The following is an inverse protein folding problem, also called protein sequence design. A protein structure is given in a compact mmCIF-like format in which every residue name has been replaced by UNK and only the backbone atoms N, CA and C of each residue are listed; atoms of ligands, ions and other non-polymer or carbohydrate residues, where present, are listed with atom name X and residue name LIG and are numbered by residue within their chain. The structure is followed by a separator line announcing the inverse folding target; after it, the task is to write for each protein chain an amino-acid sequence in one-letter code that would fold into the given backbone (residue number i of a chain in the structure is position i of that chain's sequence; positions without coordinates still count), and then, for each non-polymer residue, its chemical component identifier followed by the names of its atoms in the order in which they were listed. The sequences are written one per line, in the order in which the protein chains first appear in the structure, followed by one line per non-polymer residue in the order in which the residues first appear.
data_IF_871520149413
#
_entry.id   IF_871520149413
#
_cell.length_a   1.000
_cell.length_b   1.000
_cell.length_c   1.000
_cell.angle_alpha   90.00
_cell.angle_beta   90.00
_cell.angle_gamma   90.00
#
_symmetry.space_group_name_H-M   'P 1'
#
loop_
_entity.id
_entity.type
_entity.pdbx_description
1 polymer ?
#
# COMPACT_ATOMS: atom_id res chain seq x y z
N UNK A 1 -28.13 -35.76 -37.03
CA UNK A 1 -28.34 -35.76 -35.71
C UNK A 1 -27.03 -36.08 -34.74
N UNK A 2 -26.27 -35.74 -34.84
CA UNK A 2 -24.97 -35.57 -33.88
C UNK A 2 -24.62 -34.42 -32.91
N UNK A 3 -25.60 -34.32 -31.67
CA UNK A 3 -25.29 -33.74 -30.97
C UNK A 3 -24.33 -34.22 -29.41
N UNK A 4 -23.77 -33.89 -29.51
CA UNK A 4 -22.43 -34.17 -28.35
C UNK A 4 -21.00 -34.16 -28.29
N UNK A 5 -21.10 -32.83 -28.36
CA UNK A 5 -19.60 -31.71 -27.91
C UNK A 5 -19.96 -31.92 -26.60
N UNK A 6 -19.52 -32.52 -25.96
CA UNK A 6 -19.58 -32.62 -24.13
C UNK A 6 -17.93 -32.43 -24.17
N UNK A 7 -17.77 -31.30 -24.04
CA UNK A 7 -16.59 -29.74 -23.52
C UNK A 7 -16.46 -30.03 -22.06
N UNK A 8 -16.53 -31.32 -21.91
CA UNK A 8 -15.62 -31.24 -20.51
C UNK A 8 -14.53 -30.39 -20.53
N UNK A 9 -14.43 -29.94 -19.34
CA UNK A 9 -13.12 -29.25 -19.15
C UNK A 9 -11.91 -30.01 -18.93
N UNK A 10 -10.90 -29.50 -19.97
CA UNK A 10 -9.56 -29.92 -19.83
C UNK A 10 -8.52 -30.40 -18.46
N UNK A 11 -8.57 -31.44 -18.02
CA UNK A 11 -8.45 -32.05 -16.64
C UNK A 11 -7.41 -31.22 -15.70
N UNK A 12 -6.31 -30.75 -16.74
CA UNK A 12 -4.88 -30.37 -16.67
C UNK A 12 -5.35 -28.75 -16.43
N UNK A 13 -6.29 -28.22 -16.86
CA UNK A 13 -6.96 -26.69 -16.98
C UNK A 13 -7.64 -26.55 -15.51
N UNK A 14 -8.50 -27.58 -15.17
CA UNK A 14 -9.20 -27.62 -13.96
C UNK A 14 -7.81 -27.69 -12.52
N UNK A 15 -7.35 -28.47 -13.01
CA UNK A 15 -5.98 -28.48 -11.88
C UNK A 15 -5.54 -27.49 -11.56
N UNK A 16 -5.24 -26.71 -12.98
CA UNK A 16 -4.33 -25.75 -12.62
C UNK A 16 -5.28 -24.36 -11.45
N UNK A 17 -6.78 -24.06 -12.26
CA UNK A 17 -7.71 -23.64 -11.31
C UNK A 17 -7.84 -23.70 -10.03
N UNK A 18 -8.26 -24.84 -9.95
CA UNK A 18 -8.07 -25.26 -8.64
C UNK A 18 -6.96 -25.20 -7.51
N UNK A 19 -5.43 -25.08 -7.61
CA UNK A 19 -4.56 -24.76 -7.36
C UNK A 19 -4.09 -23.21 -7.23
N UNK A 20 -4.41 -22.53 -7.98
CA UNK A 20 -4.79 -21.24 -8.46
C UNK A 20 -5.47 -20.69 -7.05
N UNK A 21 -6.75 -21.52 -7.40
CA UNK A 21 -7.92 -20.93 -5.98
C UNK A 21 -7.55 -21.31 -4.80
N UNK A 22 -6.62 -22.80 -4.44
CA UNK A 22 -5.97 -22.56 -3.22
C UNK A 22 -4.96 -21.71 -2.72
N UNK A 23 -4.02 -21.67 -3.61
CA UNK A 23 -2.88 -20.53 -3.27
C UNK A 23 -3.70 -18.99 -2.70
N UNK A 24 -4.74 -18.85 -3.35
CA UNK A 24 -5.50 -17.52 -3.72
C UNK A 24 -6.18 -17.84 -2.29
N UNK A 25 -6.94 -18.69 -1.94
CA UNK A 25 -7.24 -19.04 -0.32
C UNK A 25 -6.32 -18.99 0.47
N UNK A 26 -5.17 -19.48 0.76
CA UNK A 26 -3.55 -19.39 1.84
C UNK A 26 -3.55 -18.65 1.78
N UNK A 27 -3.03 -17.19 0.76
CA UNK A 27 -2.70 -16.33 0.59
C UNK A 27 -3.16 -15.61 1.79
N UNK A 28 -2.16 -14.77 2.76
CA UNK A 28 -2.11 -13.57 3.62
C UNK A 28 -2.93 -12.22 2.67
N UNK A 29 -3.81 -11.15 3.26
CA UNK A 29 -4.48 -10.67 2.33
C UNK A 29 -3.64 -9.07 2.64
N UNK A 30 -3.54 -8.33 1.41
CA UNK A 30 -3.05 -7.06 1.35
C UNK A 30 -4.00 -5.75 1.55
N UNK A 31 -3.89 -5.12 2.50
CA UNK A 31 -4.61 -3.66 2.77
C UNK A 31 -3.46 -2.26 2.76
N UNK A 32 -3.35 -1.75 2.16
CA UNK A 32 -3.06 -0.63 1.30
C UNK A 32 -3.59 0.95 1.65
N UNK A 33 -2.79 1.75 2.37
CA UNK A 33 -3.49 3.18 3.07
C UNK A 33 -2.90 3.71 1.89
N UNK A 34 -3.80 3.99 1.09
CA UNK A 34 -3.37 5.41 -0.30
C UNK A 34 -3.14 6.60 0.21
N UNK A 35 -2.88 7.45 -0.09
CA UNK A 35 -3.06 8.82 -0.19
C UNK A 35 -2.26 9.87 -1.64
N UNK A 36 -2.62 10.58 -1.51
CA UNK A 36 -2.28 12.01 -2.23
C UNK A 36 -1.01 11.98 -2.43
N UNK A 37 -0.56 12.38 -0.96
CA UNK A 37 0.99 12.95 -0.92
C UNK A 37 1.88 12.73 0.76
N UNK A 38 2.63 12.83 0.89
CA UNK A 38 3.66 12.89 2.02
C UNK A 38 2.33 13.86 3.37
N UNK A 39 2.34 12.94 4.29
CA UNK A 39 1.77 14.12 5.61
C UNK A 39 0.18 13.97 5.80
N UNK A 40 -0.32 13.15 4.74
CA UNK A 40 -1.97 13.11 4.83
C UNK A 40 -2.41 12.00 6.01
N UNK A 41 -1.47 11.07 6.38
CA UNK A 41 -2.07 10.64 7.91
C UNK A 41 -1.62 8.53 7.63
N UNK A 42 -1.16 8.41 6.52
CA UNK A 42 -1.98 6.92 5.66
C UNK A 42 -0.90 6.55 7.23
N UNK A 43 0.37 6.62 7.93
CA UNK A 43 1.24 5.81 8.59
C UNK A 43 0.20 5.84 10.23
N UNK A 44 -0.58 6.91 10.42
CA UNK A 44 -1.63 6.94 11.53
C UNK A 44 -2.87 6.46 11.58
N UNK A 45 -3.07 6.29 10.24
CA UNK A 45 -4.72 5.24 10.10
C UNK A 45 -4.51 4.17 10.00
N UNK A 46 -3.12 3.58 9.35
CA UNK A 46 -2.74 2.11 9.43
C UNK A 46 -2.63 1.49 11.21
N UNK A 47 -1.40 2.25 11.71
CA UNK A 47 -1.49 1.80 13.32
C UNK A 47 -2.97 1.91 14.09
N UNK A 48 -3.99 3.19 13.30
CA UNK A 48 -5.49 2.75 14.59
C UNK A 48 -6.46 1.41 13.10
N UNK A 49 -6.29 1.18 12.23
CA UNK A 49 -6.74 0.14 12.08
C UNK A 49 -5.79 -1.03 12.82
N UNK A 50 -4.62 -1.57 12.97
CA UNK A 50 -3.77 -2.48 13.50
C UNK A 50 -4.21 -2.32 14.53
N UNK A 51 -4.71 -1.41 15.41
CA UNK A 51 -4.84 -1.32 17.04
C UNK A 51 -6.09 -1.72 17.14
N UNK A 52 -7.12 -1.73 16.05
CA UNK A 52 -8.72 -2.15 16.28
C UNK A 52 -8.07 -3.86 16.22
N UNK A 53 -7.60 -4.43 15.10
CA UNK A 53 -7.34 -5.67 14.93
C UNK A 53 -6.61 -6.32 16.30
N UNK A 54 -5.33 -5.87 17.03
CA UNK A 54 -5.19 -6.45 18.36
C UNK A 54 -6.42 -6.01 19.10
N UNK A 55 -7.31 -5.40 19.40
CA UNK A 55 -8.61 -5.35 20.53
C UNK A 55 -9.12 -6.80 20.02
N UNK A 56 -9.30 -7.16 18.91
CA UNK A 56 -9.84 -8.07 18.65
C UNK A 56 -9.07 -9.59 18.80
N UNK A 57 -8.07 -9.39 19.22
CA UNK A 57 -7.22 -10.74 19.34
C UNK A 57 -6.41 -11.04 18.46
N UNK A 58 -6.22 -10.08 17.31
CA UNK A 58 -5.35 -10.48 16.25
C UNK A 58 -4.17 -10.49 16.57
N UNK A 59 -3.05 -11.62 16.38
CA UNK A 59 -1.88 -11.51 16.50
C UNK A 59 -1.32 -10.25 15.41
N UNK A 60 -0.73 -9.43 16.06
CA UNK A 60 -0.20 -7.81 15.09
C UNK A 60 1.37 -7.74 15.55
N UNK A 61 2.16 -7.60 14.64
CA UNK A 61 3.39 -7.41 14.96
C UNK A 61 3.83 -6.17 13.72
N UNK A 62 4.39 -5.06 14.23
CA UNK A 62 5.11 -3.76 13.39
C UNK A 62 6.43 -3.96 12.95
N UNK A 63 6.64 -4.44 12.03
CA UNK A 63 7.82 -5.18 11.31
C UNK A 63 8.56 -3.78 10.97
N UNK A 64 8.42 -2.61 10.47
CA UNK A 64 8.87 -1.66 9.79
C UNK A 64 7.57 -0.35 9.99
N UNK A 65 7.67 0.41 10.34
CA UNK A 65 6.51 1.82 10.42
C UNK A 65 7.67 2.92 10.94
N UNK A 66 7.51 3.76 10.17
CA UNK A 66 8.01 4.89 10.17
C UNK A 66 7.52 6.18 10.49
N UNK A 67 7.55 6.72 12.15
CA UNK A 67 6.75 7.50 12.69
C UNK A 67 7.20 9.17 12.41
N UNK A 68 8.36 8.61 11.99
CA UNK A 68 9.06 10.57 11.05
C UNK A 68 9.01 11.27 12.15
N UNK A 69 9.17 11.28 13.78
CA UNK A 69 9.55 11.75 15.09
C UNK A 69 8.05 12.59 15.46
N UNK A 70 6.69 11.52 14.89
CA UNK A 70 5.28 12.46 14.99
C UNK A 70 5.35 11.60 16.31
N UNK A 71 5.03 12.56 17.75
CA UNK A 71 4.65 11.75 18.51
C UNK A 71 3.52 11.47 19.00
N UNK A 72 2.13 11.67 18.22
CA UNK A 72 0.54 11.29 17.91
C UNK A 72 1.09 9.56 17.25
N UNK A 73 1.46 9.66 16.42
CA UNK A 73 1.78 8.38 15.48
C UNK A 73 2.96 7.40 16.54
N UNK A 74 4.17 7.36 17.20
CA UNK A 74 4.35 6.95 17.92
C UNK A 74 3.62 6.43 19.64
N UNK A 75 3.14 6.99 19.63
CA UNK A 75 2.10 6.74 20.76
C UNK A 75 1.08 5.49 20.49
N UNK A 76 0.95 5.34 18.97
CA UNK A 76 0.14 4.34 18.95
C UNK A 76 0.59 3.36 18.22
N UNK A 77 2.38 2.73 18.22
CA UNK A 77 2.71 1.68 18.38
C UNK A 77 3.29 1.56 20.03
N UNK A 78 2.78 1.97 21.04
CA UNK A 78 2.55 1.75 22.15
C UNK A 78 1.82 0.59 22.53
N UNK A 79 2.24 -0.39 22.85
CA UNK A 79 1.65 -1.63 22.98
C UNK A 79 1.49 -3.12 22.05
N UNK A 80 2.14 -2.55 21.01
CA UNK A 80 2.47 -3.46 19.91
C UNK A 80 3.55 -3.65 19.66
N UNK A 81 3.60 -5.22 19.56
CA UNK A 81 4.80 -5.92 19.03
C UNK A 81 5.73 -5.20 18.09
N UNK A 82 7.04 -5.41 18.45
CA UNK A 82 7.69 -4.48 17.00
C UNK A 82 8.94 -5.64 16.70
N UNK A 83 9.30 -5.97 15.43
CA UNK A 83 10.59 -6.67 15.26
C UNK A 83 11.86 -5.49 15.60
N UNK A 84 12.47 -6.03 15.52
CA UNK A 84 14.35 -5.42 15.56
C UNK A 84 14.50 -5.25 13.79
N UNK A 85 14.86 -3.83 13.43
CA UNK A 85 15.20 -3.65 12.41
C UNK A 85 16.90 -4.41 11.95
N UNK A 86 16.87 -4.91 10.74
CA UNK A 86 18.19 -5.49 10.51
C UNK A 86 18.85 -4.74 9.81
N UNK A 87 19.82 -4.25 10.63
CA UNK A 87 21.24 -3.71 10.56
C UNK A 87 22.37 -3.92 9.54
N UNK A 88 21.87 -3.11 8.49
CA UNK A 88 23.39 -3.52 7.41
C UNK A 88 24.62 -2.40 7.41
N UNK A 89 25.46 -2.97 7.02
CA UNK A 89 26.53 -1.64 6.22
C UNK A 89 26.60 -1.32 5.00
N UNK A 90 26.28 -0.10 4.50
CA UNK A 90 26.59 0.11 2.98
C UNK A 90 27.21 1.84 2.69
N UNK A 91 28.20 1.49 2.49
CA UNK A 91 28.90 2.75 2.00
C UNK A 91 29.83 3.20 3.19
N UNK A 92 30.03 2.79 4.55
CA UNK A 92 30.37 2.96 5.93
C UNK A 92 29.31 3.53 6.74
N UNK A 93 28.16 3.35 6.46
CA UNK A 93 27.15 3.82 7.26
C UNK A 93 25.91 2.24 7.21
N UNK A 94 25.98 2.38 8.68
CA UNK A 94 24.67 1.21 9.03
C UNK A 94 23.20 2.58 8.91
N UNK A 95 22.15 1.59 8.21
CA UNK A 95 21.03 1.08 8.07
C UNK A 95 20.45 0.41 8.36
N UNK A 96 19.10 0.56 8.84
CA UNK A 96 18.12 0.00 9.39
C UNK A 96 17.23 -0.25 8.21
N UNK A 97 16.81 -1.86 7.88
CA UNK A 97 16.23 -2.44 6.84
C UNK A 97 15.13 -3.26 7.44
N UNK A 98 13.96 -2.89 6.77
CA UNK A 98 12.97 -4.46 7.80
C UNK A 98 13.34 -5.84 7.10
N UNK A 99 13.47 -6.70 8.59
CA UNK A 99 14.08 -8.07 8.68
C UNK A 99 12.80 -8.89 8.40
N UNK A 100 12.50 -9.25 6.82
CA UNK A 100 12.15 -10.57 5.97
C UNK A 100 12.06 -11.96 6.72
N UNK A 101 13.30 -12.43 7.03
CA UNK A 101 13.70 -13.05 7.39
C UNK A 101 12.67 -13.62 9.04
N UNK A 102 13.21 -12.46 9.78
CA UNK A 102 12.68 -12.38 11.19
C UNK A 102 11.02 -12.59 11.29
N UNK A 103 10.61 -11.48 10.51
CA UNK A 103 8.97 -11.43 9.94
C UNK A 103 8.49 -13.19 9.53
N UNK A 104 9.11 -13.68 8.62
CA UNK A 104 8.56 -14.59 8.23
C UNK A 104 8.74 -16.10 9.45
N UNK A 105 9.80 -16.33 10.06
CA UNK A 105 9.83 -16.79 11.19
C UNK A 105 9.16 -16.35 12.63
N UNK A 106 8.84 -15.37 12.69
CA UNK A 106 7.81 -14.77 13.99
C UNK A 106 6.22 -15.27 13.05
N UNK A 107 5.63 -14.87 12.08
CA UNK A 107 4.70 -15.70 11.31
C UNK A 107 3.13 -15.03 12.22
N UNK A 108 3.31 -13.81 12.30
CA UNK A 108 2.06 -13.38 12.66
C UNK A 108 1.14 -13.48 12.02
N UNK A 109 -0.66 -13.02 12.30
CA UNK A 109 -1.54 -12.86 11.39
C UNK A 109 -1.50 -11.96 10.91
N UNK A 110 -0.96 -10.46 11.22
CA UNK A 110 -1.06 -9.30 10.68
C UNK A 110 0.55 -8.63 11.20
N UNK A 111 1.25 -8.20 9.60
CA UNK A 111 2.68 -7.45 9.77
C UNK A 111 2.20 -6.51 9.43
N UNK A 112 2.74 -4.93 9.83
CA UNK A 112 2.52 -3.49 9.29
C UNK A 112 4.03 -3.56 9.30
N UNK A 113 4.19 -2.84 7.12
CA UNK A 113 5.22 -2.60 6.58
C UNK A 113 4.83 -1.50 6.01
N UNK A 114 5.59 -0.70 6.64
CA UNK A 114 5.14 0.80 6.15
C UNK A 114 6.20 1.40 4.76
N UNK A 115 5.60 2.34 4.04
CA UNK A 115 6.53 2.85 2.91
C UNK A 115 6.44 1.61 2.00
N UNK A 116 5.52 0.83 0.97
CA UNK A 116 5.90 -0.28 0.12
C UNK A 116 6.21 0.27 -1.38
N UNK A 117 6.90 1.51 -1.40
CA UNK A 117 7.52 1.99 -2.50
C UNK A 117 8.80 2.01 -2.24
N UNK A 118 9.46 1.73 -1.03
CA UNK A 118 11.05 1.96 -0.49
C UNK A 118 11.66 0.67 -1.42
N UNK A 119 13.11 1.15 -1.91
CA UNK A 119 13.98 0.47 -2.73
C UNK A 119 15.15 0.72 -1.31
N UNK A 120 14.89 -1.17 -1.08
CA UNK A 120 15.77 -2.27 -0.45
C UNK A 120 17.38 -1.71 -0.43
N UNK A 121 17.86 -1.70 0.79
CA UNK A 121 19.38 -1.90 0.39
C UNK A 121 19.87 -2.78 -0.53
N UNK A 122 20.87 -2.45 -1.28
CA UNK A 122 22.02 -3.14 -2.12
C UNK A 122 22.30 -4.84 -0.66
N UNK A 123 22.23 -6.08 -1.36
CA UNK A 123 22.21 -6.97 -0.57
C UNK A 123 21.07 -6.90 0.04
N UNK A 124 19.72 -7.10 0.28
CA UNK A 124 18.73 -7.63 0.97
C UNK A 124 18.19 -8.48 0.11
N UNK A 125 17.26 -9.37 0.45
CA UNK A 125 16.86 -10.82 -0.09
C UNK A 125 16.20 -9.93 -1.86
N UNK A 126 15.52 -9.32 -1.36
CA UNK A 126 14.54 -8.42 -2.65
C UNK A 126 14.65 -6.82 -2.69
N UNK A 127 15.51 -6.02 -4.09
CA UNK A 127 15.56 -5.11 -4.52
C UNK A 127 14.57 -3.95 -3.84
N UNK A 128 13.45 -4.56 -3.55
CA UNK A 128 12.30 -3.66 -3.33
C UNK A 128 11.55 -4.16 -2.14
N UNK A 129 10.41 -3.18 -1.27
CA UNK A 129 9.82 -3.86 -0.56
C UNK A 129 8.41 -4.24 -0.57
N UNK A 130 7.78 -3.74 -1.57
CA UNK A 130 6.15 -4.60 -1.88
C UNK A 130 6.94 -6.01 -2.61
N UNK A 131 8.31 -6.72 -3.00
CA UNK A 131 8.40 -7.80 -2.74
C UNK A 131 8.92 -8.34 -2.10
N UNK A 132 9.21 -7.81 -0.45
CA UNK A 132 9.02 -8.42 0.40
C UNK A 132 7.80 -8.99 1.14
N UNK A 133 6.62 -8.08 0.92
CA UNK A 133 5.73 -7.99 1.14
C UNK A 133 4.89 -9.11 0.35
N UNK A 134 5.05 -9.30 -0.83
CA UNK A 134 4.55 -10.18 -2.03
C UNK A 134 4.95 -11.64 -0.76
N UNK A 135 6.47 -11.91 -0.59
CA UNK A 135 6.50 -13.17 0.60
C UNK A 135 5.71 -13.18 1.31
N UNK A 136 5.56 -12.15 2.08
CA UNK A 136 4.87 -12.06 3.07
C UNK A 136 3.47 -13.05 2.95
N UNK A 137 2.99 -12.29 2.57
CA UNK A 137 0.89 -12.27 1.53
C UNK A 137 1.20 -14.43 1.15
N UNK A 138 2.68 -14.47 0.36
CA UNK A 138 2.91 -15.56 0.22
C UNK A 138 2.76 -17.17 1.04
N UNK A 139 3.26 -16.47 2.06
CA UNK A 139 3.68 -17.17 3.68
C UNK A 139 2.55 -16.78 4.43
N UNK A 140 1.24 -16.73 3.83
CA UNK A 140 -0.34 -16.71 4.57
C UNK A 140 -0.30 -15.36 5.58
N UNK A 141 0.40 -14.30 6.05
CA UNK A 141 0.32 -13.28 6.25
C UNK A 141 -0.41 -12.23 6.18
N UNK A 142 -0.87 -11.33 6.99
CA UNK A 142 -1.75 -10.92 6.45
C UNK A 142 -0.82 -9.20 6.28
N UNK A 143 -1.02 -8.38 5.49
CA UNK A 143 0.25 -7.17 5.52
C UNK A 143 -0.82 -5.81 5.66
N UNK A 144 -0.68 -4.97 6.34
CA UNK A 144 -1.06 -3.16 6.29
C UNK A 144 0.07 -2.95 5.61
N UNK A 145 0.16 -1.69 5.09
CA UNK A 145 1.46 -0.92 4.31
C UNK A 145 0.48 0.61 3.67
N UNK A 146 2.01 1.48 3.46
CA UNK A 146 1.47 2.69 3.35
C UNK A 146 1.59 2.78 1.47
N UNK A 147 0.95 3.90 0.48
CA UNK A 147 1.47 4.22 -0.24
C UNK A 147 1.25 5.77 -0.66
N UNK A 148 2.02 6.58 -1.26
CA UNK A 148 1.37 7.47 -2.24
C UNK A 148 0.87 7.99 -3.91
N UNK A 149 0.49 7.97 -3.68
CA UNK A 149 -0.05 8.37 -5.52
C UNK A 149 1.07 8.60 -6.70
N UNK A 150 1.86 9.13 -5.78
CA UNK A 150 3.57 9.67 -7.01
C UNK A 150 4.33 8.20 -6.96
N UNK A 151 4.26 7.15 -6.27
CA UNK A 151 5.24 6.03 -6.27
C UNK A 151 4.31 4.99 -6.70
N UNK A 152 2.73 5.36 -7.86
CA UNK A 152 2.58 4.69 -8.59
C UNK A 152 3.09 4.34 -9.61
N UNK A 153 3.55 3.49 -10.51
CA UNK A 153 4.21 3.44 -11.73
C UNK A 153 4.15 4.61 -12.43
N UNK A 154 2.32 3.90 -13.27
CA UNK A 154 1.46 4.74 -14.17
C UNK A 154 1.39 6.12 -13.82
N UNK A 155 1.45 6.64 -12.74
CA UNK A 155 1.01 7.96 -12.85
C UNK A 155 2.36 8.56 -11.88
N UNK A 156 3.42 8.26 -11.83
CA UNK A 156 4.80 8.66 -11.83
C UNK A 156 5.00 9.84 -12.90
N UNK A 157 5.37 9.74 -14.25
CA UNK A 157 5.82 10.64 -15.05
C UNK A 157 4.57 11.78 -14.94
N UNK A 158 3.06 11.37 -14.69
CA UNK A 158 1.97 12.53 -14.87
C UNK A 158 2.36 13.82 -12.95
N UNK A 159 2.36 12.88 -11.90
CA UNK A 159 3.29 13.57 -10.96
C UNK A 159 4.56 14.54 -10.77
N UNK A 160 5.51 13.95 -11.47
CA UNK A 160 6.80 14.80 -12.06
C UNK A 160 6.47 15.95 -12.45
N UNK A 161 5.80 16.13 -13.48
CA UNK A 161 5.04 16.92 -14.36
C UNK A 161 4.42 17.84 -13.60
N UNK A 162 3.51 17.81 -12.84
CA UNK A 162 2.60 18.31 -12.00
C UNK A 162 3.81 19.31 -10.85
N UNK A 163 4.67 18.37 -10.31
CA UNK A 163 5.27 18.71 -9.18
C UNK A 163 6.35 19.44 -8.84
N UNK A 164 7.08 19.47 -10.21
CA UNK A 164 8.69 19.35 -10.74
C UNK A 164 9.62 18.09 -10.18
N UNK A 165 8.80 17.33 -8.96
CA UNK A 165 10.04 16.57 -8.61
C UNK A 165 9.65 15.38 -9.31
N UNK A 166 10.67 14.65 -9.35
CA UNK A 166 10.58 13.35 -10.11
C UNK A 166 10.91 12.35 -8.97
N UNK A 167 9.76 11.07 -8.52
CA UNK A 167 10.05 9.93 -7.59
C UNK A 167 11.14 8.55 -8.20
N UNK A 168 11.49 8.14 -7.50
CA UNK A 168 12.59 7.16 -8.15
C UNK A 168 12.17 5.71 -7.44
N UNK A 169 11.10 5.82 -6.48
CA UNK A 169 10.62 4.74 -5.79
C UNK A 169 9.57 4.58 -5.96
N UNK A 170 9.08 3.50 -7.02
CA UNK A 170 7.55 3.26 -7.72
C UNK A 170 7.68 1.88 -7.48
N UNK A 171 6.41 1.60 -7.51
CA UNK A 171 5.40 0.20 -7.18
C UNK A 171 4.47 0.29 -8.44
N UNK A 172 4.70 -1.47 -8.97
CA UNK A 172 3.73 -1.82 -9.97
C UNK A 172 2.49 -1.57 -10.06
N UNK A 173 1.56 -1.38 -10.86
CA UNK A 173 0.10 -1.02 -10.62
C UNK A 173 -0.12 -2.28 -10.21
N UNK A 174 0.06 -3.10 -10.85
CA UNK A 174 -0.46 -4.91 -10.59
C UNK A 174 -0.67 -5.19 -8.88
N UNK A 175 0.55 -4.22 -8.46
CA UNK A 175 0.45 -4.56 -7.14
C UNK A 175 -0.66 -4.12 -5.81
N UNK A 176 -0.68 -2.86 -6.40
CA UNK A 176 -2.32 -2.18 -6.16
C UNK A 176 -3.21 -2.88 -6.56
N UNK A 177 -3.51 -3.00 -7.79
CA UNK A 177 -4.51 -3.61 -8.00
C UNK A 177 -4.47 -4.82 -7.25
N UNK A 178 -4.36 -5.81 -7.04
CA UNK A 178 -4.03 -7.38 -6.28
C UNK A 178 -4.22 -7.06 -4.89
N UNK A 179 -4.25 -5.62 -4.03
CA UNK A 179 -4.40 -5.30 -3.10
C UNK A 179 -5.71 -5.83 -2.71
N UNK A 180 -5.81 -6.75 -1.82
CA UNK A 180 -7.69 -6.91 -0.73
C UNK A 180 -8.49 -5.90 -0.59
N UNK A 181 -7.89 -5.02 0.01
CA UNK A 181 -8.70 -3.26 0.40
C UNK A 181 -7.41 -2.13 0.12
N UNK A 182 -8.43 -1.35 -0.34
CA UNK A 182 -7.50 -0.07 -0.56
C UNK A 182 -8.48 1.65 0.31
N UNK A 183 -7.74 1.54 1.55
CA UNK A 183 -8.04 2.97 1.87
C UNK A 183 -7.83 3.63 1.38
N UNK A 184 -8.47 4.75 1.18
CA UNK A 184 -7.93 6.57 0.82
C UNK A 184 -8.10 7.04 1.59
N UNK A 185 -7.05 7.45 2.13
CA UNK A 185 -6.32 8.54 3.63
C UNK A 185 -6.62 9.71 2.43
N UNK A 186 -7.51 11.04 2.85
CA UNK A 186 -7.73 12.08 2.19
C UNK A 186 -7.81 13.08 3.29
N UNK A 187 -7.18 14.60 2.99
CA UNK A 187 -7.33 15.41 3.72
C UNK A 187 -6.91 16.71 2.22
N UNK A 188 -7.71 18.00 2.82
CA UNK A 188 -7.65 18.60 2.28
C UNK A 188 -6.49 19.71 1.91
N UNK A 189 -6.12 19.93 0.69
CA UNK A 189 -5.22 20.99 0.78
C UNK A 189 -4.69 22.07 1.73
N UNK A 190 -5.72 23.10 2.11
CA UNK A 190 -5.75 23.66 3.12
C UNK A 190 -4.98 23.04 4.52
N UNK A 191 -5.85 21.91 4.99
CA UNK A 191 -5.86 21.13 6.42
C UNK A 191 -3.94 20.40 6.14
N UNK A 192 -3.62 19.76 4.93
CA UNK A 192 -2.21 19.63 5.11
C UNK A 192 -1.26 20.62 4.70
N UNK A 193 -1.55 21.41 4.44
CA UNK A 193 -0.72 22.57 4.33
C UNK A 193 -0.90 23.59 5.70
N UNK A 194 -1.51 23.53 6.91
CA UNK A 194 -1.63 23.97 7.61
C UNK A 194 -0.77 22.84 8.61
N UNK A 195 -0.83 21.31 8.87
CA UNK A 195 0.05 20.67 8.70
C UNK A 195 1.53 20.55 9.11
N UNK A 196 1.72 21.05 7.46
CA UNK A 196 3.30 21.51 7.20
C UNK A 196 3.66 22.65 8.08
N UNK A 197 2.89 23.47 8.36
CA UNK A 197 3.57 24.64 9.20
C UNK A 197 3.47 25.05 10.40
N UNK A 198 2.86 23.49 11.32
CA UNK A 198 2.55 23.23 12.27
C UNK A 198 3.64 21.81 12.75
N UNK A 199 4.84 22.18 11.94
CA UNK A 199 5.50 20.97 12.00
C UNK A 199 5.46 19.65 11.62
N UNK A 200 4.29 19.11 11.77
CA UNK A 200 3.35 17.77 11.71
C UNK A 200 4.15 16.73 10.06
N UNK A 201 4.95 17.65 9.72
CA UNK A 201 4.97 16.82 8.54
C UNK A 201 6.51 16.49 8.03
N UNK A 202 7.18 17.62 8.14
CA UNK A 202 8.76 17.53 8.00
C UNK A 202 9.16 18.87 9.17
N UNK A 203 10.77 18.76 9.69
CA UNK A 203 10.81 19.78 10.36
C UNK A 203 10.68 21.26 10.10
N UNK A 204 11.12 21.96 10.77
CA UNK A 204 10.63 23.68 10.41
C UNK A 204 11.46 24.32 9.12
N UNK A 205 12.46 23.46 9.48
CA UNK A 205 13.46 24.46 7.91
C UNK A 205 13.34 23.86 7.07
N UNK A 206 12.86 22.93 6.87
CA UNK A 206 12.51 21.81 5.21
C UNK A 206 11.37 21.73 4.99
N UNK A 207 10.08 22.73 6.20
CA UNK A 207 8.63 22.52 5.55
C UNK A 207 9.21 23.93 4.51
N UNK A 208 9.17 25.08 4.89
CA UNK A 208 9.15 26.00 3.74
C UNK A 208 9.50 26.04 2.58
N UNK A 209 10.48 25.30 2.13
CA UNK A 209 10.86 25.40 0.91
C UNK A 209 10.01 23.81 0.26
N UNK A 210 9.42 22.82 0.99
CA UNK A 210 8.62 21.96 0.66
C UNK A 210 7.51 22.49 -0.02
N UNK A 211 6.98 23.57 1.28
CA UNK A 211 5.54 24.27 0.96
C UNK A 211 5.80 24.74 -0.77
N UNK A 212 6.52 25.88 -1.18
CA UNK A 212 7.20 26.37 -1.94
C UNK A 212 7.31 25.90 -3.43
N UNK A 213 7.51 24.55 -3.08
CA UNK A 213 7.52 23.47 -4.16
C UNK A 213 6.21 22.38 -4.75
N UNK A 214 6.61 21.33 -3.74
CA UNK A 214 5.82 20.28 -4.03
C UNK A 214 4.04 20.40 -3.47
N UNK A 215 4.31 21.14 -2.51
CA UNK A 215 2.89 21.77 -1.08
C UNK A 215 2.16 22.99 -1.93
N UNK A 216 2.42 23.63 -3.35
CA UNK A 216 1.96 24.22 -3.82
C UNK A 216 -0.23 23.59 -3.64
N UNK A 217 -0.88 24.43 -3.38
CA UNK A 217 -2.20 24.16 -3.20
C UNK A 217 -2.87 23.70 -4.85
N UNK A 218 -2.51 24.23 -5.89
CA UNK A 218 -2.91 23.64 -7.08
C UNK A 218 -1.92 22.07 -7.36
N UNK A 219 -0.94 21.94 -7.03
CA UNK A 219 -0.59 20.70 -7.01
C UNK A 219 -0.88 19.49 -6.09
N UNK A 220 -1.38 20.25 -4.70
CA UNK A 220 -1.81 19.32 -3.83
C UNK A 220 -3.59 18.51 -4.30
N UNK A 221 -4.12 19.98 -4.96
CA UNK A 221 -5.54 19.62 -5.56
C UNK A 221 -5.40 18.61 -6.79
N UNK A 222 -4.20 18.53 -7.77
CA UNK A 222 -3.97 17.36 -8.62
C UNK A 222 -3.58 16.47 -8.13
N UNK A 223 -2.60 16.14 -7.14
CA UNK A 223 -2.48 14.84 -6.50
C UNK A 223 -3.76 14.48 -6.04
N UNK A 224 -4.43 14.62 -5.28
CA UNK A 224 -5.79 14.51 -4.83
C UNK A 224 -6.47 13.88 -6.23
N UNK A 225 -6.97 15.02 -6.80
CA UNK A 225 -7.57 13.95 -7.79
C UNK A 225 -7.11 12.68 -8.45
N UNK A 226 -5.55 12.72 -8.70
CA UNK A 226 -5.27 11.63 -9.26
C UNK A 226 -5.32 10.68 -8.35
N UNK A 227 -5.35 10.57 -6.55
CA UNK A 227 -5.64 9.34 -6.02
C UNK A 227 -6.86 9.29 -6.18
N UNK A 228 -8.13 10.09 -5.99
CA UNK A 228 -9.42 9.88 -6.17
C UNK A 228 -9.74 9.24 -7.52
N UNK A 229 -9.77 9.54 -8.50
CA UNK A 229 -9.66 8.81 -9.75
C UNK A 229 -9.07 7.39 -9.43
N UNK A 230 -7.73 7.16 -9.26
CA UNK A 230 -7.01 5.41 -9.36
C UNK A 230 -7.93 5.04 -8.62
N UNK A 231 -8.71 5.58 -7.21
CA UNK A 231 -9.48 4.55 -6.23
C UNK A 231 -10.68 4.23 -7.18
N UNK A 232 -11.45 5.21 -7.76
CA UNK A 232 -12.46 5.08 -8.52
C UNK A 232 -12.70 3.85 -9.79
N UNK A 233 -11.28 3.58 -10.45
CA UNK A 233 -10.49 3.25 -11.38
C UNK A 233 -10.56 1.87 -10.79
N UNK A 234 -9.81 1.86 -9.46
CA UNK A 234 -9.81 0.26 -8.84
C UNK A 234 -11.27 -0.64 -8.63
N UNK A 235 -12.33 0.26 -8.08
CA UNK A 235 -13.84 -0.09 -7.98
C UNK A 235 -14.72 -0.38 -9.08
N UNK A 236 -14.56 0.69 -9.89
CA UNK A 236 -14.93 0.18 -11.62
C UNK A 236 -14.10 -1.36 -11.84
N UNK A 237 -13.16 -1.83 -11.71
CA UNK A 237 -12.33 -2.94 -12.12
C UNK A 237 -13.17 -3.71 -10.95
N UNK A 238 -13.49 -4.04 -9.76
CA UNK A 238 -13.88 -4.72 -8.73
C UNK A 238 -15.55 -4.99 -9.42
N UNK A 239 -16.25 -3.50 -9.40
CA UNK A 239 -17.38 -3.93 -10.23
C UNK A 239 -17.73 -4.71 -11.27
N UNK A 240 -16.64 -4.50 -12.30
CA UNK A 240 -16.72 -4.84 -13.66
C UNK A 240 -16.46 -6.57 -13.25
N UNK A 241 -15.04 -7.43 -12.31
CA UNK A 241 -15.21 -8.61 -11.75
C UNK A 241 -16.38 -9.11 -11.01
N UNK A 242 -16.92 -8.85 -10.60
CA UNK A 242 -18.49 -8.98 -9.25
C UNK A 242 -19.66 -9.55 -9.86
N UNK A 243 -19.44 -8.21 -11.74
CA UNK A 243 -21.08 -8.76 -12.29
C UNK A 243 -20.51 -10.21 -13.22
N UNK A 244 -19.26 -10.15 -13.33
CA UNK A 244 -18.48 -11.08 -14.65
C UNK A 244 -19.28 -12.46 -13.59
N UNK A 245 -18.53 -12.68 -12.55
CA UNK A 245 -18.75 -13.59 -11.86
C UNK A 245 -20.38 -14.13 -11.35
N UNK A 246 -21.35 -12.83 -11.36
CA UNK A 246 -22.68 -13.05 -10.77
C UNK A 246 -23.48 -12.87 -11.78
N UNK A 247 -22.91 -13.03 -13.53
CA UNK A 247 -23.98 -12.91 -14.58
C UNK A 247 -24.70 -12.23 -14.39
N UNK A 248 -24.32 -10.66 -14.25
CA UNK A 248 -25.13 -9.41 -14.07
C UNK A 248 -24.75 -9.00 -15.41
N UNK A 249 -25.82 -9.12 -16.30
CA UNK A 249 -25.89 -8.24 -17.35
C UNK A 249 -26.44 -6.43 -17.20
N UNK A 250 -26.85 -5.92 -16.16
CA UNK A 250 -27.01 -4.65 -16.04
C UNK A 250 -26.37 -3.84 -15.48
N UNK A 251 -26.03 -2.80 -16.09
CA UNK A 251 -24.97 -1.81 -15.84
C UNK A 251 -26.09 -0.78 -14.88
N UNK A 252 -24.90 -0.31 -13.93
CA UNK A 252 -25.59 0.61 -12.86
C UNK A 252 -25.24 1.94 -13.28
N UNK A 253 -25.66 2.86 -13.22
CA UNK A 253 -25.64 3.95 -14.18
C UNK A 253 -24.92 4.92 -13.58
N UNK A 254 -23.40 4.93 -13.04
CA UNK A 254 -22.34 5.32 -12.49
C UNK A 254 -21.93 6.05 -13.31
N UNK A 255 -21.85 6.14 -14.84
CA UNK A 255 -21.20 7.33 -15.60
C UNK A 255 -22.06 8.22 -16.15
N UNK A 256 -23.36 8.94 -15.57
CA UNK A 256 -23.61 9.23 -16.11
C UNK A 256 -24.44 10.61 -14.60
N UNK A 257 -23.44 10.49 -13.37
CA UNK A 257 -23.81 10.95 -12.89
C UNK A 257 -22.84 12.27 -12.91
#
# INVERSE_FOLDING_TARGET
MNINNDQRPDPDVLLEQLEAQERKASRGRLKIFFGASPGVGKTYAMLQAARQQLAQGVDVVAGLVETHNRTETARLLNGLETLSLRQTLHQGRTLSEFDLDAALQRHPQLMLVDELAHSNVPGSRHPKRWQDVEELLAAGIDVYTTVNVQHLESLNDVVGRITGARVWETVPDHVFDAADEVVLVDLTPDDLRQRLKEGKVYLAGQAQRAIEHFFRKGNLMALRELALRRTAERVDGQMREYRSDADIDRIWPTQDA
#
